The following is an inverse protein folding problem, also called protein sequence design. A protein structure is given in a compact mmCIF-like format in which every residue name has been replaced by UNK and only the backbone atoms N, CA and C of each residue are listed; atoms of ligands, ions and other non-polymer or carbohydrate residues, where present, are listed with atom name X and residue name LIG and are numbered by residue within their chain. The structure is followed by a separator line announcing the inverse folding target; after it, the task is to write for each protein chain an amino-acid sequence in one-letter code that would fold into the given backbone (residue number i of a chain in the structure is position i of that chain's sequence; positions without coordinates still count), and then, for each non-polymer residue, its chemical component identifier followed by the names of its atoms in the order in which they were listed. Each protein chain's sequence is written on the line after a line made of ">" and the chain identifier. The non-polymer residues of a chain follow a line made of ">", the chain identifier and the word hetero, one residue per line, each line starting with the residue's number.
data_IF_930140332066
#
_entry.id   IF_930140332066
#
_cell.length_a   1.000
_cell.length_b   1.000
_cell.length_c   1.000
_cell.angle_alpha   90.00
_cell.angle_beta   90.00
_cell.angle_gamma   90.00
#
_symmetry.space_group_name_H-M   'P 1'
#
loop_
_entity.id
_entity.type
_entity.pdbx_description
1 polymer ?
#
# COMPACT_ATOMS: atom_id res chain seq x y z
N UNK A 1 -59.57 30.37 32.01
CA UNK A 1 -58.74 30.85 32.23
C UNK A 1 -57.68 30.18 33.28
N UNK A 2 -56.41 29.74 32.60
CA UNK A 2 -55.25 28.99 33.87
C UNK A 2 -53.95 29.42 33.48
N UNK A 3 -53.55 29.59 34.75
CA UNK A 3 -51.84 30.11 35.01
C UNK A 3 -51.08 28.46 34.48
N UNK A 4 -49.83 28.69 33.75
CA UNK A 4 -48.81 28.02 34.29
C UNK A 4 -48.54 26.52 35.18
N UNK A 5 -47.47 25.66 33.83
CA UNK A 5 -46.43 25.21 34.55
C UNK A 5 -45.35 24.47 33.50
N UNK A 6 -44.08 24.93 34.18
CA UNK A 6 -43.19 24.17 33.24
C UNK A 6 -42.66 22.76 33.62
N UNK A 7 -41.99 22.11 32.80
CA UNK A 7 -41.41 20.45 32.20
C UNK A 7 -42.58 19.63 31.99
N UNK A 8 -41.90 19.17 30.86
CA UNK A 8 -41.83 17.88 30.35
C UNK A 8 -41.20 18.13 28.87
N UNK A 9 -40.06 18.93 28.76
CA UNK A 9 -39.12 18.27 28.08
C UNK A 9 -38.46 16.85 28.36
N UNK A 10 -38.01 16.32 27.97
CA UNK A 10 -38.13 14.92 28.04
C UNK A 10 -38.78 13.49 28.50
N UNK A 11 -39.44 13.28 27.14
CA UNK A 11 -39.39 11.64 26.65
C UNK A 11 -40.56 11.32 25.60
N UNK A 12 -39.63 10.96 24.80
CA UNK A 12 -40.08 10.06 23.68
C UNK A 12 -40.91 10.51 22.56
N UNK A 13 -40.03 10.35 21.25
CA UNK A 13 -38.82 9.87 20.60
C UNK A 13 -39.18 8.30 20.52
N UNK A 14 -39.63 8.11 19.63
CA UNK A 14 -39.67 6.43 19.10
C UNK A 14 -40.14 5.90 17.36
N UNK A 15 -41.17 6.97 16.73
CA UNK A 15 -42.23 6.13 15.97
C UNK A 15 -41.62 7.21 14.36
N UNK A 16 -41.44 8.19 14.25
CA UNK A 16 -40.81 9.47 13.11
C UNK A 16 -40.02 8.97 12.71
N UNK A 17 -38.72 8.78 13.73
CA UNK A 17 -37.35 8.34 13.75
C UNK A 17 -37.11 7.18 12.65
N UNK A 18 -38.01 6.43 12.07
CA UNK A 18 -37.84 5.15 11.45
C UNK A 18 -37.92 5.02 10.06
N UNK A 19 -38.23 5.85 9.30
CA UNK A 19 -37.91 6.39 7.74
C UNK A 19 -36.84 7.02 7.48
N UNK A 20 -35.78 7.19 8.27
CA UNK A 20 -34.51 7.44 8.01
C UNK A 20 -33.57 6.97 7.61
N UNK A 21 -33.72 5.36 8.05
CA UNK A 21 -33.16 4.15 8.23
C UNK A 21 -32.15 3.46 7.12
N UNK A 22 -32.05 3.89 6.30
CA UNK A 22 -31.50 3.50 5.07
C UNK A 22 -30.56 3.63 4.21
N UNK A 23 -30.20 4.90 4.30
CA UNK A 23 -29.15 5.92 3.45
C UNK A 23 -28.02 6.10 4.35
N UNK A 24 -26.99 5.99 5.48
CA UNK A 24 -26.25 5.73 5.88
C UNK A 24 -25.60 4.25 5.63
N UNK A 25 -26.87 3.38 5.41
CA UNK A 25 -26.39 2.16 5.31
C UNK A 25 -25.48 1.80 3.76
N UNK A 26 -25.97 2.54 2.75
CA UNK A 26 -25.05 2.25 1.04
C UNK A 26 -23.88 2.37 1.32
N UNK A 27 -23.09 3.50 2.32
CA UNK A 27 -22.03 4.28 2.43
C UNK A 27 -21.55 3.54 3.57
N UNK A 28 -21.88 2.76 4.70
CA UNK A 28 -21.20 1.87 5.54
C UNK A 28 -21.27 0.41 5.47
N UNK A 29 -22.20 -0.17 4.35
CA UNK A 29 -22.12 -1.29 4.67
C UNK A 29 -21.03 -1.55 3.43
N UNK A 30 -20.47 -0.73 2.29
CA UNK A 30 -19.43 -0.61 1.37
C UNK A 30 -17.83 -0.37 1.96
N UNK A 31 -18.10 -0.66 3.46
CA UNK A 31 -16.90 -0.70 4.72
C UNK A 31 -16.98 -1.98 4.96
N UNK A 32 -17.22 -2.80 4.40
CA UNK A 32 -17.16 -4.50 4.42
C UNK A 32 -15.24 -4.16 4.00
N UNK A 33 -14.52 -4.75 5.30
CA UNK A 33 -13.51 -4.53 5.55
C UNK A 33 -12.58 -4.69 4.19
N UNK A 34 -11.47 -3.31 3.90
CA UNK A 34 -10.34 -3.40 3.49
C UNK A 34 -9.30 -4.42 3.78
N UNK A 35 -9.60 -5.14 4.95
CA UNK A 35 -8.19 -5.72 5.53
C UNK A 35 -7.40 -6.56 4.44
N UNK A 36 -7.82 -7.31 4.00
CA UNK A 36 -6.89 -8.12 2.67
C UNK A 36 -5.91 -7.57 2.54
N UNK A 37 -6.59 -6.46 1.56
CA UNK A 37 -5.83 -5.16 0.72
C UNK A 37 -4.67 -4.66 1.78
N UNK A 38 -5.18 -4.43 3.02
CA UNK A 38 -4.20 -3.26 3.73
C UNK A 38 -3.65 -4.21 3.98
N UNK A 39 -3.13 -5.81 4.30
CA UNK A 39 -2.23 -6.57 4.33
C UNK A 39 -0.95 -7.35 3.04
N UNK A 40 -1.53 -7.08 1.85
CA UNK A 40 -1.00 -6.85 1.28
C UNK A 40 0.27 -5.73 0.46
N UNK A 41 -0.79 -4.57 1.39
CA UNK A 41 0.40 -3.64 0.95
C UNK A 41 1.47 -3.36 2.08
N UNK A 42 1.33 -3.67 3.34
CA UNK A 42 2.27 -3.98 4.12
C UNK A 42 3.46 -4.71 3.73
N UNK A 43 3.00 -5.79 3.70
CA UNK A 43 3.95 -7.13 2.86
C UNK A 43 4.63 -6.53 1.78
N UNK A 44 4.01 -5.70 0.61
CA UNK A 44 4.64 -5.18 -0.33
C UNK A 44 5.74 -4.10 -0.05
N UNK A 45 5.53 -3.41 1.02
CA UNK A 45 6.69 -2.25 2.03
C UNK A 45 7.62 -3.31 2.13
N UNK A 46 7.47 -4.49 2.75
CA UNK A 46 8.57 -5.30 3.55
C UNK A 46 9.13 -5.67 2.51
N UNK A 47 8.66 -6.39 1.20
CA UNK A 47 9.52 -6.50 -0.03
C UNK A 47 10.80 -5.56 -0.58
N UNK A 48 10.06 -3.85 -0.55
CA UNK A 48 11.04 -2.85 -0.96
C UNK A 48 11.81 -2.60 -0.03
N UNK A 49 11.53 -3.15 1.46
CA UNK A 49 12.73 -2.80 2.15
C UNK A 49 13.56 -3.72 2.43
N UNK A 50 13.23 -5.17 2.04
CA UNK A 50 14.34 -6.15 1.51
C UNK A 50 15.42 -5.93 0.68
N UNK A 51 14.86 -5.45 -0.31
CA UNK A 51 15.58 -4.91 -1.36
C UNK A 51 16.38 -3.96 -1.09
N UNK A 52 16.43 -3.36 -0.32
CA UNK A 52 17.23 -2.24 -0.11
C UNK A 52 17.95 -2.93 1.40
N UNK A 53 17.56 -3.78 1.62
CA UNK A 53 18.30 -4.49 3.10
C UNK A 53 19.32 -5.24 2.34
N UNK A 54 18.86 -6.06 1.53
CA UNK A 54 20.20 -6.96 0.38
C UNK A 54 21.10 -5.97 0.12
N UNK A 55 21.05 -4.94 -0.94
CA UNK A 55 21.91 -3.85 -1.49
C UNK A 55 22.76 -3.42 0.19
N UNK A 56 22.02 -2.91 0.97
CA UNK A 56 23.03 -2.53 1.90
C UNK A 56 24.42 -3.55 2.55
N UNK A 57 23.07 -4.74 2.74
CA UNK A 57 24.15 -6.34 3.27
C UNK A 57 25.38 -6.69 2.55
N UNK A 58 25.20 -6.34 1.08
CA UNK A 58 25.98 -6.77 0.05
C UNK A 58 27.05 -5.73 0.27
N UNK A 59 26.94 -4.67 0.36
CA UNK A 59 27.87 -3.21 0.44
C UNK A 59 28.56 -3.18 1.66
N UNK A 60 27.62 -3.75 2.69
CA UNK A 60 28.71 -4.21 3.93
C UNK A 60 29.70 -4.76 3.95
N UNK A 61 29.43 -5.94 3.43
CA UNK A 61 30.24 -7.63 3.52
C UNK A 61 31.42 -6.96 2.48
N UNK A 62 31.04 -6.19 1.39
CA UNK A 62 32.33 -6.21 0.68
C UNK A 62 33.60 -5.05 1.41
N UNK A 63 33.11 -3.97 2.83
CA UNK A 63 33.68 -3.29 2.87
C UNK A 63 34.51 -4.24 4.07
N UNK A 64 33.56 -4.83 4.96
CA UNK A 64 34.25 -5.83 6.30
C UNK A 64 35.29 -6.92 5.29
N UNK A 65 35.03 -7.14 4.14
CA UNK A 65 36.49 -7.96 4.07
C UNK A 65 37.24 -7.07 3.33
N UNK A 66 36.94 -6.17 2.68
CA UNK A 66 38.32 -5.10 2.12
C UNK A 66 38.98 -4.60 3.55
N UNK A 67 38.33 -4.39 4.74
CA UNK A 67 39.41 -4.21 5.83
C UNK A 67 40.03 -5.40 6.32
N UNK A 68 39.18 -6.17 6.50
CA UNK A 68 40.15 -7.30 7.01
C UNK A 68 41.01 -7.90 5.90
N UNK A 69 41.13 -7.89 5.02
CA UNK A 69 42.58 -7.70 3.95
C UNK A 69 43.42 -6.70 4.22
N UNK A 70 43.04 -5.39 4.49
CA UNK A 70 43.78 -4.48 4.82
C UNK A 70 44.28 -4.31 6.46
N UNK A 71 43.97 -5.63 7.28
CA UNK A 71 44.43 -5.67 8.68
C UNK A 71 43.62 -4.72 9.47
N UNK A 72 42.14 -3.73 9.12
CA UNK A 72 41.80 -2.63 9.89
C UNK A 72 40.24 -3.91 10.57
N UNK A 73 40.13 -3.58 12.19
CA UNK A 73 39.28 -4.55 12.97
C UNK A 73 38.07 -3.57 12.25
N UNK A 74 37.43 -4.67 11.91
CA UNK A 74 35.63 -4.99 11.38
C UNK A 74 34.63 -5.28 12.65
N UNK A 75 34.97 -5.83 14.12
CA UNK A 75 34.65 -6.28 15.05
C UNK A 75 32.88 -5.06 15.01
N UNK A 76 33.08 -3.70 15.09
CA UNK A 76 31.96 -3.18 15.31
C UNK A 76 31.11 -3.23 13.99
N UNK A 77 32.01 -3.34 13.24
CA UNK A 77 31.08 -3.36 11.58
C UNK A 77 29.94 -4.35 11.33
N UNK A 78 30.93 -5.91 11.49
CA UNK A 78 30.03 -7.05 11.29
C UNK A 78 29.08 -6.86 12.23
N UNK A 79 29.05 -6.74 13.70
CA UNK A 79 27.92 -6.32 14.49
C UNK A 79 27.38 -5.50 14.07
N UNK A 80 27.11 -4.69 13.29
CA UNK A 80 25.87 -3.27 12.67
C UNK A 80 25.38 -4.48 11.62
N UNK A 81 26.12 -5.12 10.84
CA UNK A 81 25.44 -6.19 9.94
C UNK A 81 25.01 -7.29 10.19
N UNK A 82 25.10 -7.70 11.30
CA UNK A 82 24.41 -8.87 11.92
C UNK A 82 22.96 -8.24 12.70
N UNK A 83 22.88 -6.99 13.30
CA UNK A 83 21.85 -6.46 13.41
C UNK A 83 21.00 -5.76 12.07
N UNK A 84 21.31 -5.61 10.93
CA UNK A 84 20.72 -5.75 9.93
C UNK A 84 19.46 -6.50 9.41
N UNK A 85 20.75 -7.83 9.28
CA UNK A 85 20.16 -9.29 8.85
C UNK A 85 18.93 -9.32 9.90
N UNK A 86 19.19 -9.19 11.45
CA UNK A 86 17.55 -9.49 12.27
C UNK A 86 16.73 -8.22 12.13
N UNK A 87 17.09 -7.49 12.02
CA UNK A 87 16.13 -6.43 11.21
C UNK A 87 14.92 -6.86 9.65
N UNK A 88 15.45 -7.76 8.78
CA UNK A 88 14.94 -7.88 7.54
C UNK A 88 14.14 -9.20 7.97
N UNK A 89 14.50 -9.87 9.19
CA UNK A 89 13.23 -11.22 9.52
C UNK A 89 12.13 -10.50 10.75
N UNK A 90 12.81 -9.77 11.49
CA UNK A 90 11.61 -8.74 12.25
C UNK A 90 10.23 -8.27 11.20
N UNK A 91 11.04 -7.27 10.27
CA UNK A 91 10.37 -6.97 9.36
C UNK A 91 9.08 -7.68 8.48
N UNK A 92 9.68 -8.72 8.38
CA UNK A 92 9.14 -9.47 7.90
C UNK A 92 7.88 -9.99 8.50
N UNK A 93 8.30 -10.87 9.70
CA UNK A 93 7.31 -10.92 10.85
C UNK A 93 6.34 -10.46 11.09
N UNK A 94 6.46 -8.85 11.13
CA UNK A 94 5.51 -7.82 11.59
C UNK A 94 4.97 -6.98 10.03
N UNK A 95 5.20 -7.20 9.09
CA UNK A 95 4.74 -7.46 7.77
C UNK A 95 3.49 -8.13 7.57
N UNK A 96 3.83 -9.45 8.41
CA UNK A 96 3.06 -10.55 7.80
C UNK A 96 2.08 -10.99 8.85
N UNK A 97 2.31 -10.48 10.12
CA UNK A 97 1.10 -10.15 11.43
C UNK A 97 0.52 -9.02 11.43
N UNK A 98 1.04 -7.82 10.39
CA UNK A 98 -0.25 -6.41 10.29
C UNK A 98 0.54 -5.86 11.03
N UNK A 99 1.38 -5.43 11.79
CA UNK A 99 2.11 -4.97 12.89
C UNK A 99 2.48 -3.62 12.02
N UNK A 100 1.82 -2.61 11.98
CA UNK A 100 2.31 -1.46 11.31
C UNK A 100 3.23 -0.77 11.93
N UNK A 101 2.87 -0.63 13.43
CA UNK A 101 4.27 0.20 13.89
C UNK A 101 5.71 -0.01 14.30
N UNK A 102 5.43 -1.42 14.42
CA UNK A 102 6.47 -2.16 14.85
C UNK A 102 7.11 -2.41 13.45
N UNK A 103 6.79 -2.39 12.20
CA UNK A 103 7.54 -2.51 11.13
C UNK A 103 7.89 -1.15 10.68
N UNK A 104 7.24 0.37 11.00
CA UNK A 104 8.15 1.19 10.46
C UNK A 104 9.20 1.36 11.30
N UNK A 105 8.96 0.89 12.71
CA UNK A 105 9.83 1.22 13.90
C UNK A 105 11.07 0.33 13.25
N UNK A 106 11.42 -0.79 12.93
CA UNK A 106 12.29 -1.54 12.36
C UNK A 106 12.76 -0.90 11.27
N UNK A 107 11.63 -0.44 10.43
CA UNK A 107 12.45 0.44 9.29
C UNK A 107 13.81 1.24 9.80
N UNK A 108 13.07 2.10 10.54
CA UNK A 108 13.85 3.39 10.89
C UNK A 108 15.12 3.08 11.62
N UNK A 109 15.10 1.83 12.58
CA UNK A 109 16.27 1.29 13.25
C UNK A 109 17.05 0.92 12.26
N UNK A 110 16.76 -0.01 11.45
CA UNK A 110 17.46 -0.40 10.35
C UNK A 110 18.14 0.96 9.51
N UNK A 111 17.52 1.77 9.05
CA UNK A 111 18.54 3.00 8.79
C UNK A 111 19.26 3.64 9.64
N UNK A 112 19.31 3.65 10.87
CA UNK A 112 19.92 4.16 11.63
C UNK A 112 21.35 3.12 11.91
N UNK A 113 21.22 2.11 11.43
CA UNK A 113 22.22 0.96 11.48
C UNK A 113 22.98 1.04 10.64
N UNK A 114 22.44 1.51 9.06
CA UNK A 114 22.92 1.45 8.27
C UNK A 114 24.29 2.95 8.16
N UNK A 115 23.31 3.93 8.37
CA UNK A 115 24.02 5.01 8.51
C UNK A 115 25.54 4.79 9.64
N UNK A 116 25.24 4.30 10.73
CA UNK A 116 26.04 4.18 11.72
C UNK A 116 27.12 3.26 11.17
N UNK A 117 26.86 2.15 10.37
CA UNK A 117 27.92 1.53 9.85
C UNK A 117 29.03 2.45 8.48
N UNK A 118 27.59 2.96 7.86
CA UNK A 118 28.72 4.92 7.05
C UNK A 118 29.69 5.64 7.52
N UNK A 119 29.41 5.59 8.89
CA UNK A 119 29.78 7.04 9.39
C UNK A 119 31.34 6.60 9.67
N UNK A 120 31.21 4.93 10.41
CA UNK A 120 32.30 4.27 11.13
C UNK A 120 33.06 3.86 9.88
N UNK A 121 32.43 3.56 8.35
CA UNK A 121 33.27 3.30 7.33
C UNK A 121 34.03 4.42 7.13
N UNK A 122 33.22 5.22 7.28
CA UNK A 122 34.36 6.91 6.30
C UNK A 122 35.19 7.30 7.06
N UNK A 123 35.10 7.26 8.73
CA UNK A 123 36.05 7.44 9.67
C UNK A 123 37.89 7.10 9.20
N UNK A 124 37.44 5.59 8.44
CA UNK A 124 38.65 4.78 8.13
C UNK A 124 39.45 5.72 6.87
N UNK A 125 38.74 5.61 5.84
CA UNK A 125 38.45 6.50 4.64
C UNK A 125 39.68 5.70 3.70
N UNK A 126 39.94 4.41 3.55
CA UNK A 126 40.72 3.60 2.76
C UNK A 126 40.44 3.46 1.37
N UNK A 127 41.75 4.04 0.87
CA UNK A 127 41.38 4.10 -0.83
C UNK A 127 41.33 2.93 -1.11
N UNK A 128 40.47 2.75 -2.58
CA UNK A 128 39.83 1.52 -3.14
C UNK A 128 38.70 0.68 -2.28
N UNK A 129 37.94 1.57 -0.94
CA UNK A 129 36.60 0.83 -0.66
C UNK A 129 35.56 0.79 -1.73
N UNK A 130 35.28 2.34 -2.63
CA UNK A 130 34.07 2.57 -2.86
C UNK A 130 34.23 1.47 -4.03
N UNK A 131 35.58 0.88 -4.98
CA UNK A 131 35.55 0.33 -6.15
C UNK A 131 35.10 -1.60 -5.55
N UNK A 132 35.70 -1.72 -3.85
CA UNK A 132 35.71 -3.16 -3.26
C UNK A 132 33.87 -3.04 -3.66
N UNK A 133 33.12 -1.97 -2.92
CA UNK A 133 31.67 -2.28 -3.12
C UNK A 133 30.69 -2.37 -4.53
N UNK A 134 31.54 -1.72 -5.61
CA UNK A 134 31.44 -1.47 -6.97
C UNK A 134 30.99 -2.96 -7.58
N UNK A 135 32.12 -3.85 -7.19
CA UNK A 135 32.54 -5.11 -7.79
C UNK A 135 31.63 -6.01 -6.87
N UNK A 136 31.14 -5.90 -5.61
CA UNK A 136 30.44 -6.81 -5.26
C UNK A 136 28.94 -6.66 -5.83
N UNK A 137 28.43 -5.67 -5.65
CA UNK A 137 27.12 -4.80 -6.63
C UNK A 137 27.05 -5.51 -7.78
N UNK A 138 27.94 -5.46 -8.98
CA UNK A 138 28.42 -6.21 -10.25
C UNK A 138 28.28 -7.11 -10.15
N UNK A 139 28.94 -8.00 -9.08
CA UNK A 139 29.00 -9.68 -9.02
C UNK A 139 27.07 -10.02 -8.06
N UNK A 140 26.89 -9.65 -7.84
CA UNK A 140 25.52 -9.64 -7.21
C UNK A 140 23.96 -9.36 -8.04
N UNK A 141 24.46 -8.51 -9.39
CA UNK A 141 24.02 -8.04 -10.03
C UNK A 141 22.56 -9.06 -10.58
N UNK A 142 22.76 -10.26 -10.71
CA UNK A 142 21.43 -11.31 -11.69
C UNK A 142 20.34 -11.19 -9.95
N UNK A 143 20.93 -11.83 -8.68
CA UNK A 143 20.74 -11.92 -7.48
C UNK A 143 19.20 -10.72 -6.80
N UNK A 144 20.15 -9.24 -7.29
CA UNK A 144 19.84 -8.26 -7.00
C UNK A 144 18.36 -7.79 -7.88
N UNK A 145 18.31 -8.22 -9.27
CA UNK A 145 17.33 -8.56 -10.30
C UNK A 145 16.71 -8.98 -10.28
N UNK A 146 16.89 -10.21 -9.74
CA UNK A 146 15.46 -11.37 -9.30
C UNK A 146 14.94 -10.57 -7.92
N UNK A 147 15.42 -10.24 -7.17
CA UNK A 147 15.00 -9.86 -5.84
C UNK A 147 14.01 -8.44 -6.08
N UNK A 148 14.44 -7.97 -7.53
CA UNK A 148 13.49 -6.31 -7.70
C UNK A 148 12.16 -7.07 -8.41
N UNK A 149 12.41 -7.83 -9.34
CA UNK A 149 11.44 -8.38 -9.95
C UNK A 149 10.37 -9.30 -9.09
N UNK A 150 10.46 -10.29 -8.13
CA UNK A 150 9.74 -10.81 -7.00
C UNK A 150 8.92 -9.53 -6.64
N UNK A 151 9.47 -8.17 -6.20
CA UNK A 151 8.91 -7.26 -5.24
C UNK A 151 8.19 -6.48 -6.51
N UNK A 152 8.41 -6.31 -7.73
CA UNK A 152 7.54 -6.38 -8.76
C UNK A 152 6.34 -7.02 -9.11
N UNK A 153 6.35 -8.26 -8.70
CA UNK A 153 5.23 -9.05 -9.34
C UNK A 153 4.17 -9.00 -7.82
N UNK A 154 5.06 -8.69 -6.85
CA UNK A 154 3.73 -9.08 -5.65
C UNK A 154 3.06 -8.22 -5.66
N UNK A 155 4.09 -6.19 -5.69
CA UNK A 155 2.95 -5.01 -6.47
C UNK A 155 2.34 -4.89 -7.56
N UNK A 156 2.63 -5.73 -8.58
CA UNK A 156 1.56 -6.02 -9.72
C UNK A 156 0.03 -7.13 -8.99
N UNK A 157 0.20 -7.71 -8.59
CA UNK A 157 -0.90 -8.48 -7.99
C UNK A 157 -1.60 -7.48 -6.86
N UNK A 158 -0.81 -6.66 -6.18
CA UNK A 158 -1.70 -5.81 -5.06
C UNK A 158 -2.05 -5.10 -6.77
N UNK A 159 -1.95 -4.48 -7.04
CA UNK A 159 -2.70 -3.37 -8.07
C UNK A 159 -3.54 -4.07 -8.68
N UNK A 160 -3.53 -5.14 -9.36
CA UNK A 160 -4.68 -5.30 -9.41
C UNK A 160 -5.97 -6.39 -8.87
N UNK A 161 -5.71 -6.39 -7.75
CA UNK A 161 -6.50 -6.83 -6.78
C UNK A 161 -7.11 -5.62 -6.37
N UNK A 162 -6.64 -4.27 -6.34
CA UNK A 162 -6.99 -3.12 -6.13
C UNK A 162 -7.98 -2.69 -6.79
N UNK A 163 -7.76 -2.86 -8.20
CA UNK A 163 -8.51 -2.19 -9.41
C UNK A 163 -9.57 -3.35 -9.40
N UNK A 164 -9.64 -4.93 -9.32
CA UNK A 164 -11.03 -5.79 -8.87
C UNK A 164 -11.64 -5.37 -7.76
N UNK A 165 -11.30 -4.71 -6.49
CA UNK A 165 -11.96 -4.50 -5.69
C UNK A 165 -12.43 -3.03 -5.71
N UNK A 166 -12.66 -2.49 -6.56
CA UNK A 166 -12.81 -0.98 -6.68
C UNK A 166 -13.69 -0.83 -8.12
N UNK A 167 -13.34 -2.06 -8.84
CA UNK A 167 -14.71 -2.08 -9.82
C UNK A 167 -16.14 -3.33 -9.37
N UNK A 168 -15.62 -4.20 -8.59
CA UNK A 168 -16.61 -4.83 -7.71
C UNK A 168 -17.84 -4.10 -7.09
N UNK A 169 -17.14 -3.20 -6.30
CA UNK A 169 -17.65 -1.79 -5.42
C UNK A 169 -18.52 -0.84 -6.54
N UNK A 170 -18.16 0.38 -7.64
CA UNK A 170 -18.60 0.61 -8.30
C UNK A 170 -19.62 0.03 -9.11
N UNK A 171 -19.54 -1.59 -9.57
CA UNK A 171 -21.00 -2.14 -9.63
C UNK A 171 -21.50 -2.06 -8.84
N UNK A 172 -21.48 -2.53 -7.32
CA UNK A 172 -22.69 -2.57 -6.33
C UNK A 172 -23.51 -0.95 -6.03
N UNK A 173 -22.82 -0.13 -6.41
CA UNK A 173 -23.44 1.35 -6.11
C UNK A 173 -23.94 1.36 -7.19
N UNK A 174 -23.76 0.83 -8.62
CA UNK A 174 -24.19 1.48 -10.35
C UNK A 174 -25.78 0.45 -9.42
N UNK A 175 -25.50 -0.90 -9.36
CA UNK A 175 -27.16 -1.64 -9.09
C UNK A 175 -27.85 -0.58 -7.81
N UNK A 176 -27.42 -0.44 -7.06
CA UNK A 176 -28.05 0.08 -6.08
C UNK A 176 -29.00 1.93 -7.11
N UNK A 177 -28.16 1.88 -7.53
CA UNK A 177 -28.31 3.28 -7.96
C UNK A 177 -29.64 2.72 -9.20
N UNK A 178 -29.86 1.68 -9.79
CA UNK A 178 -30.48 1.43 -10.82
C UNK A 178 -31.83 1.01 -10.11
N UNK A 179 -31.76 0.28 -9.06
CA UNK A 179 -33.12 -0.24 -8.27
C UNK A 179 -34.01 1.05 -7.10
N UNK A 180 -33.06 2.33 -7.02
CA UNK A 180 -33.94 3.80 -7.22
C UNK A 180 -34.14 4.40 -8.11
N UNK A 181 -34.48 3.56 -9.82
CA UNK A 181 -34.86 4.53 -10.46
C UNK A 181 -33.75 5.48 -11.49
N UNK A 182 -32.79 5.42 -11.29
CA UNK A 182 -31.68 6.49 -11.40
C UNK A 182 -31.18 5.92 -13.21
N UNK A 183 -31.33 6.72 -13.96
CA UNK A 183 -30.09 6.18 -15.07
C UNK A 183 -28.87 5.93 -14.76
N UNK A 184 -28.13 4.54 -14.69
CA UNK A 184 -27.17 4.25 -14.62
C UNK A 184 -26.03 4.01 -16.07
N UNK A 185 -26.81 4.13 -17.34
CA UNK A 185 -25.95 3.84 -18.80
C UNK A 185 -24.85 4.13 -18.52
N UNK A 186 -24.54 5.83 -18.28
CA UNK A 186 -23.20 6.45 -18.26
C UNK A 186 -22.32 5.56 -17.07
N UNK A 187 -22.93 5.07 -16.27
CA UNK A 187 -21.72 5.14 -15.39
C UNK A 187 -21.68 3.33 -15.56
N UNK A 188 -22.34 2.57 -15.71
CA UNK A 188 -22.19 1.21 -16.51
C UNK A 188 -21.18 1.05 -17.45
N UNK A 189 -21.06 2.00 -18.45
CA UNK A 189 -20.52 1.77 -19.48
C UNK A 189 -19.03 2.59 -18.93
N UNK A 190 -18.88 3.19 -18.69
CA UNK A 190 -17.74 3.30 -17.84
C UNK A 190 -16.87 2.40 -17.08
N UNK A 191 -17.63 1.55 -16.51
CA UNK A 191 -17.51 0.46 -15.47
C UNK A 191 -16.94 -0.67 -16.41
N UNK A 192 -17.79 -0.91 -17.33
CA UNK A 192 -17.21 -2.32 -18.87
C UNK A 192 -15.81 -1.75 -19.23
N UNK A 193 -15.96 -0.39 -19.56
CA UNK A 193 -14.61 -0.03 -20.41
C UNK A 193 -13.62 -0.18 -19.94
N UNK A 194 -13.31 0.37 -18.24
CA UNK A 194 -12.40 -0.49 -17.37
C UNK A 194 -12.12 -1.90 -16.93
N UNK A 195 -13.28 -2.36 -17.28
CA UNK A 195 -13.66 -3.92 -16.88
C UNK A 195 -13.10 -4.85 -18.23
N UNK A 196 -12.95 -4.31 -19.09
CA UNK A 196 -12.45 -4.55 -20.56
C UNK A 196 -11.10 -4.63 -20.49
N UNK A 197 -10.88 -3.02 -20.11
CA UNK A 197 -8.89 -3.04 -20.36
C UNK A 197 -8.54 -3.82 -19.10
N UNK A 198 -9.13 -4.11 -17.98
CA UNK A 198 -8.64 -4.66 -17.01
C UNK A 198 -8.54 -6.44 -16.86
N UNK A 199 -9.40 -7.01 -18.24
CA UNK A 199 -9.20 -8.27 -18.68
C UNK A 199 -8.02 -8.36 -19.93
N UNK A 200 -7.38 -7.51 -20.05
CA UNK A 200 -6.72 -7.62 -20.96
C UNK A 200 -4.94 -7.31 -20.49
N UNK A 201 -5.04 -6.87 -18.86
CA UNK A 201 -3.92 -7.08 -18.00
C UNK A 201 -3.63 -7.77 -17.26
N UNK A 202 -2.57 -8.49 -16.72
CA UNK A 202 -2.32 -9.63 -15.98
C UNK A 202 -0.97 -9.45 -15.57
N UNK A 203 -0.35 -10.77 -14.44
CA UNK A 203 1.23 -10.15 -13.57
C UNK A 203 2.08 -10.21 -14.63
N UNK A 204 1.88 -10.80 -15.69
CA UNK A 204 2.90 -11.16 -17.10
C UNK A 204 3.05 -10.29 -17.68
N UNK A 205 1.87 -9.22 -17.92
CA UNK A 205 1.83 -8.03 -18.57
C UNK A 205 3.21 -6.63 -18.36
N UNK A 206 3.73 -6.65 -19.04
CA UNK A 206 5.14 -5.52 -18.95
C UNK A 206 4.76 -4.43 -18.02
N UNK A 207 5.92 -4.03 -17.43
CA UNK A 207 6.14 -3.28 -16.88
C UNK A 207 5.23 -1.45 -17.29
N UNK A 208 5.29 -1.08 -18.35
CA UNK A 208 4.82 0.62 -18.99
C UNK A 208 3.42 -0.21 -19.23
N UNK A 209 2.83 -1.06 -19.76
CA UNK A 209 1.22 -2.12 -19.90
C UNK A 209 0.78 -1.80 -18.42
N UNK A 210 1.17 -1.79 -17.55
CA UNK A 210 0.91 -1.92 -15.78
C UNK A 210 0.67 -0.62 -15.38
N UNK A 211 1.60 0.21 -15.60
CA UNK A 211 1.60 1.55 -15.17
C UNK A 211 0.74 2.63 -15.98
N UNK A 212 0.45 2.23 -17.29
CA UNK A 212 -0.56 2.65 -18.38
C UNK A 212 -2.33 2.71 -17.54
N UNK A 213 -2.06 0.93 -17.44
CA UNK A 213 -3.48 0.64 -16.81
C UNK A 213 -3.73 1.20 -15.34
N UNK A 214 -2.50 1.25 -14.80
CA UNK A 214 -3.16 1.59 -13.45
C UNK A 214 -3.48 3.24 -13.37
N UNK A 215 -2.77 4.10 -13.68
CA UNK A 215 -2.94 5.51 -14.25
C UNK A 215 -4.38 5.46 -14.81
N UNK A 216 -5.04 4.97 -16.33
CA UNK A 216 -6.08 5.10 -16.84
C UNK A 216 -6.95 4.59 -15.47
N UNK A 217 -7.08 3.22 -15.10
CA UNK A 217 -8.22 3.11 -14.04
C UNK A 217 -8.55 3.62 -12.67
N UNK A 218 -7.26 4.54 -12.53
CA UNK A 218 -7.41 5.74 -11.38
C UNK A 218 -8.11 6.89 -12.00
N UNK A 219 -8.11 7.36 -12.92
CA UNK A 219 -8.98 8.14 -13.53
C UNK A 219 -10.41 8.25 -13.67
N UNK A 220 -10.49 7.15 -14.81
CA UNK A 220 -11.79 6.54 -14.79
C UNK A 220 -12.86 6.15 -13.67
N UNK A 221 -12.00 5.15 -12.83
CA UNK A 221 -12.65 5.55 -11.14
C UNK A 221 -12.80 7.13 -10.75
N UNK A 222 -12.32 8.05 -10.79
CA UNK A 222 -12.29 9.25 -10.17
C UNK A 222 -13.80 10.04 -10.82
N UNK A 223 -13.77 9.82 -12.42
CA UNK A 223 -14.95 10.05 -12.90
C UNK A 223 -15.82 9.53 -12.91
N UNK A 224 -15.95 8.19 -13.20
CA UNK A 224 -17.21 7.42 -12.13
C UNK A 224 -17.88 7.75 -11.02
N UNK A 225 -16.54 8.57 -9.91
CA UNK A 225 -17.29 8.76 -8.45
C UNK A 225 -17.93 9.88 -8.79
N UNK A 226 -17.64 11.00 -9.97
CA UNK A 226 -17.85 12.25 -9.86
C UNK A 226 -19.71 12.26 -10.66
N UNK A 227 -19.53 11.08 -11.42
CA UNK A 227 -21.09 10.65 -11.83
C UNK A 227 -21.96 10.08 -11.07
N UNK A 228 -21.49 8.97 -10.26
CA UNK A 228 -22.03 8.81 -9.23
C UNK A 228 -22.49 9.87 -7.78
N UNK A 229 -21.97 10.82 -7.74
CA UNK A 229 -22.35 11.67 -7.19
C UNK A 229 -23.48 13.07 -7.33
N UNK A 230 -23.30 13.07 -9.07
CA UNK A 230 -24.56 13.95 -9.62
C UNK A 230 -26.07 13.32 -9.55
N UNK A 231 -25.56 12.15 -9.98
CA UNK A 231 -27.11 11.02 -9.81
C UNK A 231 -27.27 11.06 -8.38
N UNK A 232 -26.44 11.18 -6.96
CA UNK A 232 -27.27 10.73 -5.99
C UNK A 232 -27.55 12.73 -5.42
N UNK A 233 -27.63 13.53 -6.08
CA UNK A 233 -27.79 15.34 -6.15
C UNK A 233 -29.04 14.86 -6.73
N UNK A 234 -29.11 14.55 -8.43
CA UNK A 234 -30.77 14.42 -8.39
C UNK A 234 -31.77 13.77 -7.75
N UNK A 235 -31.39 12.34 -7.28
CA UNK A 235 -32.34 11.92 -6.21
C UNK A 235 -32.86 12.56 -5.08
N UNK A 236 -31.66 13.26 -4.92
CA UNK A 236 -32.32 14.37 -3.83
C UNK A 236 -32.61 15.41 -4.16
N UNK A 237 -32.79 16.30 -5.11
CA UNK A 237 -33.72 17.35 -5.34
C UNK A 237 -34.86 17.08 -6.09
N UNK A 238 -35.31 15.44 -6.35
CA UNK A 238 -36.58 15.07 -6.73
C UNK A 238 -37.42 14.57 -5.78
N UNK A 239 -36.74 14.52 -4.72
CA UNK A 239 -37.65 14.04 -3.40
C UNK A 239 -38.03 15.40 -2.59
#
# INVERSE_FOLDING_TARGET
>A
MRKISKNRAMSILVISLLLVSAFPVILAEAQERPEKLTDDVLYSRYMTFHQKSEVAIIAMDAIIDFYKENGIDTSELTGLKVKLEEFDGQAKIAAQEIKREEFYRIVEESRETIKSFRDIAKDKDVEGQSEAVKSAIQENKDYLTGLRDETSGVKKGIYLKAIDNRLEKLEQISNRLEEKGVDVAEINSKIDEISNNRAQISEESDREALKEFHQGAKKDAKEIRELIKEAIEEIKETQ
#
